data_IF_565542128969
#
_entry.id   IF_565542128969
#
_cell.length_a   1.000
_cell.length_b   1.000
_cell.length_c   1.000
_cell.angle_alpha   90.00
_cell.angle_beta   90.00
_cell.angle_gamma   90.00
#
_symmetry.space_group_name_H-M   'P 1'
#
loop_
_entity.id
_entity.type
_entity.pdbx_description
1 polymer ?
#
# COMPACT_ATOMS: atom_id res chain seq x y z
N UNK A 1 -36.82 14.08 30.20
CA UNK A 1 -36.30 15.37 29.72
C UNK A 1 -36.62 16.13 30.65
N UNK A 2 -34.91 16.82 30.63
CA UNK A 2 -34.74 18.38 30.30
C UNK A 2 -33.45 18.23 29.50
N UNK A 3 -33.43 18.65 28.43
CA UNK A 3 -31.68 19.09 27.11
C UNK A 3 -31.46 20.97 28.48
N UNK A 4 -30.25 20.07 28.54
CA UNK A 4 -29.00 21.29 28.42
C UNK A 4 -27.89 21.71 27.22
N UNK A 5 -28.73 23.10 26.74
CA UNK A 5 -28.07 23.54 25.96
C UNK A 5 -27.28 24.81 26.23
N UNK A 6 -26.26 24.89 25.41
CA UNK A 6 -25.33 25.89 26.11
C UNK A 6 -25.20 27.13 24.56
N UNK A 7 -25.04 28.32 24.41
CA UNK A 7 -25.09 29.44 23.45
C UNK A 7 -24.56 29.50 22.45
N UNK A 8 -24.91 29.89 21.27
CA UNK A 8 -24.14 30.24 20.66
C UNK A 8 -24.19 31.74 20.43
N UNK A 9 -22.97 32.26 20.24
CA UNK A 9 -22.17 34.02 19.31
C UNK A 9 -22.08 34.31 20.26
N UNK A 10 -20.77 35.21 19.74
CA UNK A 10 -20.18 36.26 19.34
C UNK A 10 -19.80 36.62 18.20
N UNK A 11 -20.56 37.77 17.18
CA UNK A 11 -20.02 38.36 16.85
C UNK A 11 -19.51 39.73 16.71
N UNK A 12 -18.32 40.38 15.98
CA UNK A 12 -18.28 41.50 15.81
C UNK A 12 -17.15 41.60 14.97
N UNK A 13 -16.89 42.98 14.36
CA UNK A 13 -17.69 43.57 13.48
C UNK A 13 -17.21 44.46 11.83
N UNK A 14 -17.86 44.78 11.00
CA UNK A 14 -17.68 44.89 9.62
C UNK A 14 -16.92 46.46 8.84
N UNK A 15 -15.98 46.04 8.14
CA UNK A 15 -16.01 47.21 7.08
C UNK A 15 -15.29 48.94 7.21
N UNK A 16 -14.96 49.68 5.80
CA UNK A 16 -14.95 49.28 4.88
C UNK A 16 -13.77 50.19 3.72
N UNK A 17 -13.54 49.73 2.88
CA UNK A 17 -13.63 50.88 1.40
C UNK A 17 -12.21 50.93 0.51
N UNK A 18 -12.20 50.14 -0.40
CA UNK A 18 -11.42 50.65 -1.80
C UNK A 18 -11.14 50.14 -3.08
N UNK A 19 -11.80 50.08 -4.32
CA UNK A 19 -11.30 49.36 -5.12
C UNK A 19 -10.33 50.19 -6.43
N UNK A 20 -10.74 49.87 -7.78
CA UNK A 20 -9.53 48.61 -8.48
C UNK A 20 -8.77 49.20 -9.16
N UNK A 21 -7.97 48.18 -10.24
CA UNK A 21 -7.96 47.98 -11.64
C UNK A 21 -6.80 46.99 -12.34
N UNK A 22 -6.63 46.30 -13.43
CA UNK A 22 -6.05 45.79 -14.09
C UNK A 22 -4.63 45.74 -14.70
N UNK A 23 -3.94 45.11 -15.73
CA UNK A 23 -3.39 44.42 -15.45
C UNK A 23 -1.95 44.82 -16.48
N UNK A 24 -0.37 44.04 -16.13
CA UNK A 24 0.43 43.69 -16.58
C UNK A 24 1.87 43.53 -15.61
N UNK A 25 2.16 42.39 -15.88
CA UNK A 25 3.31 41.98 -15.45
C UNK A 25 3.86 40.15 -15.80
N UNK A 26 5.23 40.42 -16.72
CA UNK A 26 5.35 39.10 -17.18
C UNK A 26 5.70 37.91 -16.53
N UNK A 27 5.06 36.60 -16.54
CA UNK A 27 6.17 35.80 -15.39
C UNK A 27 7.68 35.45 -15.99
N UNK A 28 8.72 35.74 -15.21
CA UNK A 28 9.92 35.30 -15.51
C UNK A 28 10.01 34.07 -15.58
N UNK A 29 10.27 33.43 -16.59
CA UNK A 29 10.48 32.18 -17.61
C UNK A 29 11.91 31.84 -17.26
N UNK A 30 11.65 30.89 -15.83
CA UNK A 30 12.45 29.63 -15.89
C UNK A 30 12.59 28.21 -15.66
N UNK A 31 13.09 27.80 -16.62
CA UNK A 31 13.82 26.73 -17.05
C UNK A 31 14.81 26.67 -18.20
N UNK A 32 15.48 25.47 -18.16
CA UNK A 32 15.82 24.20 -17.29
C UNK A 32 16.73 23.66 -16.91
N UNK A 33 16.93 23.29 -15.45
CA UNK A 33 18.12 22.64 -14.70
C UNK A 33 17.63 21.66 -15.26
N UNK A 34 18.72 20.51 -15.65
CA UNK A 34 18.77 19.34 -15.92
C UNK A 34 18.80 18.61 -14.65
N UNK A 35 17.51 17.80 -13.65
CA UNK A 35 17.13 17.23 -13.26
C UNK A 35 16.64 15.34 -13.94
N UNK A 36 17.66 15.10 -13.72
CA UNK A 36 17.45 13.51 -14.41
C UNK A 36 15.78 13.29 -13.35
N UNK A 37 15.07 12.72 -14.41
CA UNK A 37 14.05 12.04 -13.35
C UNK A 37 14.53 10.68 -13.03
N UNK A 38 14.36 10.85 -11.40
CA UNK A 38 14.87 9.65 -11.26
C UNK A 38 13.29 8.78 -11.84
N UNK A 39 13.57 7.70 -12.57
CA UNK A 39 12.64 6.87 -12.76
C UNK A 39 12.29 5.72 -11.98
N UNK A 40 11.97 6.36 -10.62
CA UNK A 40 11.21 5.82 -9.97
C UNK A 40 10.15 4.76 -10.92
N UNK A 41 10.77 3.49 -11.35
CA UNK A 41 10.42 2.62 -11.44
C UNK A 41 9.08 1.83 -11.07
N UNK A 42 7.74 2.79 -11.37
CA UNK A 42 6.94 3.07 -10.32
C UNK A 42 6.08 1.55 -10.30
N UNK A 43 6.65 0.80 -9.52
CA UNK A 43 5.77 -0.84 -9.38
C UNK A 43 4.33 -0.85 -9.94
N UNK A 44 4.20 -1.00 -10.47
CA UNK A 44 2.95 -1.15 -11.53
C UNK A 44 1.74 -1.24 -10.86
N UNK A 45 0.67 -0.85 -10.64
CA UNK A 45 -0.77 -1.04 -9.60
C UNK A 45 -1.41 -2.28 -8.99
N UNK A 46 -1.13 -2.39 -7.94
CA UNK A 46 -1.38 -3.59 -7.82
C UNK A 46 -2.81 -4.39 -8.82
N UNK A 47 -2.62 -5.12 -9.57
CA UNK A 47 -4.09 -5.60 -10.47
C UNK A 47 -4.92 -6.54 -9.73
N UNK A 48 -6.32 -6.33 -10.19
CA UNK A 48 -7.54 -7.32 -9.66
C UNK A 48 -7.22 -7.87 -8.80
N UNK A 49 -6.61 -9.58 -9.44
CA UNK A 49 -6.47 -10.27 -7.74
C UNK A 49 -5.10 -9.81 -7.00
N UNK A 50 -3.94 -8.71 -7.06
CA UNK A 50 -3.13 -8.56 -6.22
C UNK A 50 -3.84 -7.62 -5.26
N UNK A 51 -5.64 -6.79 -6.02
CA UNK A 51 -5.94 -5.49 -5.45
C UNK A 51 -7.05 -6.70 -4.33
N UNK A 52 -7.80 -7.30 -4.73
CA UNK A 52 -8.22 -8.54 -3.98
C UNK A 52 -7.48 -9.65 -2.92
N UNK A 53 -6.47 -9.55 -3.27
CA UNK A 53 -5.55 -9.99 -1.75
C UNK A 53 -5.42 -9.29 -1.13
N UNK A 54 -4.81 -7.60 -1.07
CA UNK A 54 -5.09 -7.04 -0.03
C UNK A 54 -5.95 -6.65 0.50
N UNK A 55 -7.41 -6.54 -0.12
CA UNK A 55 -8.49 -6.49 0.59
C UNK A 55 -8.94 -7.86 1.55
N UNK A 56 -8.44 -8.54 1.31
CA UNK A 56 -9.00 -9.85 2.03
C UNK A 56 -7.95 -9.68 3.17
N UNK A 57 -6.87 -9.12 3.40
CA UNK A 57 -5.54 -8.63 4.20
C UNK A 57 -6.05 -8.01 5.03
N UNK A 58 -6.42 -6.48 4.40
CA UNK A 58 -6.56 -5.73 4.98
C UNK A 58 -6.52 -5.01 6.24
N UNK A 59 -7.18 -6.24 6.80
CA UNK A 59 -7.81 -6.05 8.29
C UNK A 59 -6.99 -6.89 9.49
N UNK A 60 -6.09 -7.85 8.90
CA UNK A 60 -5.14 -8.99 9.31
C UNK A 60 -3.87 -8.89 8.79
N UNK A 61 -2.79 -8.91 9.68
CA UNK A 61 -1.52 -9.35 9.82
C UNK A 61 -0.94 -10.24 11.23
N UNK A 62 -0.76 -11.40 10.77
CA UNK A 62 -0.66 -12.14 12.06
C UNK A 62 1.15 -11.60 12.75
N UNK A 63 1.89 -10.88 11.79
CA UNK A 63 3.15 -10.61 12.32
C UNK A 63 3.00 -9.48 13.41
N UNK A 64 3.62 -9.47 14.16
CA UNK A 64 3.74 -8.68 15.57
C UNK A 64 4.46 -6.76 15.14
N UNK A 65 5.78 -7.41 13.83
CA UNK A 65 6.38 -6.27 13.60
C UNK A 65 6.24 -5.97 11.97
N UNK A 66 4.93 -5.70 11.54
CA UNK A 66 4.64 -6.05 10.31
C UNK A 66 3.14 -5.07 10.55
N UNK A 67 3.34 -3.99 9.93
CA UNK A 67 2.00 -2.80 9.76
C UNK A 67 2.15 -2.34 7.93
N UNK A 68 0.83 -1.87 7.80
CA UNK A 68 0.32 -1.12 6.46
C UNK A 68 1.46 -0.27 6.36
N UNK A 69 1.05 0.06 4.45
CA UNK A 69 0.78 -0.14 4.05
C UNK A 69 1.28 -2.17 3.20
N UNK A 70 0.49 -2.57 2.84
CA UNK A 70 0.66 -3.92 2.29
C UNK A 70 0.73 -4.42 1.08
N UNK A 71 1.76 -4.98 0.35
CA UNK A 71 1.90 -5.06 -0.93
C UNK A 71 1.38 -6.66 -0.97
N UNK A 72 1.31 -6.74 -2.45
CA UNK A 72 0.61 -7.84 -3.33
C UNK A 72 1.39 -8.02 -4.44
N UNK A 73 1.67 -9.04 -4.73
CA UNK A 73 1.96 -9.02 -6.35
C UNK A 73 1.79 -10.50 -6.59
N UNK A 74 2.54 -10.83 -8.01
CA UNK A 74 1.40 -12.38 -8.73
C UNK A 74 2.71 -12.82 -8.99
N UNK A 75 2.93 -14.64 -9.26
CA UNK A 75 3.87 -15.20 -9.11
C UNK A 75 3.12 -16.24 -10.05
N UNK A 76 4.15 -17.19 -11.39
CA UNK A 76 3.52 -17.92 -12.04
C UNK A 76 4.44 -18.70 -12.12
N UNK A 77 3.86 -20.16 -10.91
CA UNK A 77 4.74 -21.23 -11.23
C UNK A 77 4.04 -22.30 -11.42
N UNK A 78 4.73 -23.46 -11.95
CA UNK A 78 3.81 -24.84 -12.72
C UNK A 78 2.68 -24.75 -13.47
N UNK A 79 2.19 -23.25 -13.92
CA UNK A 79 1.32 -23.30 -15.04
C UNK A 79 0.03 -22.67 -13.83
N UNK A 80 0.18 -22.41 -12.62
CA UNK A 80 -0.97 -21.70 -12.23
C UNK A 80 -0.11 -20.52 -11.35
N UNK A 81 -1.09 -19.20 -11.17
CA UNK A 81 -0.42 -17.91 -11.01
C UNK A 81 -0.92 -18.47 -9.38
N UNK A 82 -0.34 -17.79 -8.69
CA UNK A 82 -0.41 -16.90 -7.19
C UNK A 82 -0.11 -16.28 -6.75
N UNK A 83 -1.13 -14.97 -6.18
CA UNK A 83 -1.05 -14.07 -5.24
C UNK A 83 -0.39 -14.08 -3.81
N UNK A 84 0.64 -13.28 -3.77
CA UNK A 84 1.36 -13.71 -2.55
C UNK A 84 1.49 -12.05 -1.99
N UNK A 85 0.98 -12.01 -0.59
CA UNK A 85 0.79 -10.89 0.20
C UNK A 85 2.27 -10.51 0.94
N UNK A 86 2.41 -9.14 1.36
CA UNK A 86 3.70 -8.98 2.34
C UNK A 86 3.30 -7.56 2.78
N UNK A 87 4.03 -7.54 3.56
CA UNK A 87 4.28 -6.33 4.02
C UNK A 87 5.86 -5.55 4.62
N UNK A 88 6.19 -4.64 5.36
CA UNK A 88 7.38 -4.16 5.72
C UNK A 88 7.52 -4.45 7.25
N UNK A 89 8.59 -4.94 7.70
CA UNK A 89 9.12 -4.99 9.13
C UNK A 89 9.78 -3.63 9.63
N UNK A 90 9.93 -3.50 11.11
CA UNK A 90 11.11 -2.33 11.28
C UNK A 90 12.21 -2.17 10.72
N UNK A 91 12.48 -2.88 10.35
CA UNK A 91 14.09 -2.92 9.76
C UNK A 91 13.67 -2.35 7.96
N UNK A 92 12.40 -2.23 7.59
CA UNK A 92 12.19 -1.85 5.87
C UNK A 92 12.22 -3.55 4.86
N UNK A 93 12.15 -4.40 5.78
CA UNK A 93 12.43 -5.78 4.95
C UNK A 93 11.23 -6.19 4.41
N UNK A 94 11.06 -6.69 3.84
CA UNK A 94 9.47 -7.55 3.28
C UNK A 94 9.30 -8.42 4.05
N UNK A 95 8.02 -8.67 4.69
CA UNK A 95 7.25 -10.12 5.34
C UNK A 95 6.52 -11.16 4.52
N UNK A 96 6.72 -11.86 4.41
CA UNK A 96 5.42 -12.45 3.54
C UNK A 96 5.27 -13.65 4.61
N UNK A 97 3.22 -13.37 4.34
CA UNK A 97 2.44 -13.47 5.39
C UNK A 97 1.18 -14.12 4.88
N UNK A 98 0.55 -14.27 3.51
CA UNK A 98 -0.16 -15.06 2.97
C UNK A 98 -0.04 -15.13 1.26
N UNK A 99 -0.37 -16.51 0.78
CA UNK A 99 -0.49 -16.75 -0.50
C UNK A 99 -1.85 -17.43 -0.78
N UNK A 100 -2.00 -16.88 -1.98
CA UNK A 100 -3.63 -17.30 -2.76
C UNK A 100 -2.74 -18.20 -4.09
N UNK A 101 -3.48 -19.14 -4.33
CA UNK A 101 -3.44 -19.42 -5.71
C UNK A 101 -4.32 -19.07 -6.29
N UNK A 102 -4.60 -18.02 -7.49
CA UNK A 102 -5.96 -17.89 -8.85
C UNK A 102 -6.16 -19.43 -9.06
N UNK A 103 -7.61 -19.10 -8.94
CA UNK A 103 -8.54 -19.82 -9.45
C UNK A 103 -9.22 -19.53 -10.39
N UNK A 104 -10.09 -18.99 -11.50
CA UNK A 104 -11.16 -19.00 -12.22
C UNK A 104 -11.80 -17.62 -11.97
N UNK A 105 -12.36 -17.81 -10.62
CA UNK A 105 -13.07 -16.92 -9.93
C UNK A 105 -12.88 -16.47 -8.68
N UNK A 106 -11.46 -16.91 -8.28
CA UNK A 106 -11.75 -16.85 -6.51
C UNK A 106 -10.25 -16.86 -6.25
N UNK A 107 -9.60 -16.65 -5.27
CA UNK A 107 -8.19 -16.68 -4.23
C UNK A 107 -8.15 -17.08 -3.52
N UNK A 108 -8.07 -18.71 -3.78
CA UNK A 108 -7.49 -19.97 -2.89
C UNK A 108 -6.23 -19.55 -2.04
N UNK A 109 -6.65 -19.21 -0.38
CA UNK A 109 -5.54 -19.14 0.02
C UNK A 109 -4.36 -20.68 0.46
N UNK A 110 -3.34 -20.91 0.44
CA UNK A 110 -2.07 -21.70 0.20
C UNK A 110 -2.09 -22.23 1.51
N UNK A 111 -1.54 -23.05 2.13
CA UNK A 111 -0.80 -23.60 3.14
C UNK A 111 0.64 -23.34 3.13
N UNK A 112 1.09 -22.69 4.20
CA UNK A 112 2.51 -22.40 3.98
C UNK A 112 3.34 -23.37 3.49
N UNK A 113 3.68 -24.80 4.09
CA UNK A 113 4.15 -25.99 3.38
C UNK A 113 4.12 -26.40 2.17
N UNK A 114 2.74 -25.65 1.00
CA UNK A 114 2.78 -26.24 -0.53
C UNK A 114 2.83 -24.35 -0.91
N UNK A 115 3.52 -23.67 -0.35
CA UNK A 115 4.15 -22.35 -1.17
C UNK A 115 4.65 -22.53 -2.47
N UNK A 116 4.74 -21.91 -3.70
CA UNK A 116 5.96 -22.43 -4.32
C UNK A 116 7.10 -22.09 -4.48
N UNK A 117 7.85 -23.34 -4.61
CA UNK A 117 9.79 -22.82 -4.17
C UNK A 117 9.91 -21.62 -4.25
N UNK A 118 9.41 -20.86 -5.66
CA UNK A 118 10.71 -19.01 -5.73
C UNK A 118 10.25 -18.67 -5.09
N UNK A 119 9.34 -18.83 -3.90
CA UNK A 119 8.71 -17.52 -3.37
C UNK A 119 9.82 -17.69 -1.79
N UNK A 120 10.48 -19.05 -1.34
CA UNK A 120 11.51 -19.23 -0.84
C UNK A 120 12.52 -18.24 -1.33
N UNK A 121 13.03 -17.90 -2.44
CA UNK A 121 14.30 -16.83 -2.67
C UNK A 121 14.14 -15.73 -2.39
N UNK A 122 12.75 -15.27 -2.61
CA UNK A 122 12.10 -13.96 -2.26
C UNK A 122 11.74 -13.57 -0.58
N UNK A 123 11.70 -14.60 0.24
CA UNK A 123 11.26 -14.37 1.59
C UNK A 123 12.32 -15.62 2.52
N UNK A 124 13.07 -15.60 2.07
CA UNK A 124 14.32 -16.51 3.01
C UNK A 124 13.76 -16.29 4.33
N UNK A 125 13.67 -15.32 4.75
CA UNK A 125 13.38 -15.23 6.47
C UNK A 125 12.45 -15.93 7.01
N UNK A 126 11.45 -15.80 5.77
CA UNK A 126 9.93 -15.72 6.23
C UNK A 126 9.78 -17.44 6.26
N UNK A 127 10.32 -18.48 5.25
CA UNK A 127 9.86 -19.60 4.43
C UNK A 127 11.22 -20.60 5.44
N UNK A 128 12.34 -20.48 5.11
CA UNK A 128 13.36 -21.23 5.46
C UNK A 128 12.98 -22.49 7.09
N UNK A 129 12.81 -21.46 8.12
CA UNK A 129 11.97 -21.98 8.98
C UNK A 129 11.35 -23.55 8.90
N UNK A 130 10.27 -23.30 7.99
CA UNK A 130 9.19 -24.39 7.71
C UNK A 130 10.15 -25.07 6.73
N UNK A 131 11.47 -25.45 6.07
CA UNK A 131 12.01 -26.56 5.44
C UNK A 131 12.75 -26.84 6.85
N UNK A 132 13.06 -26.30 7.50
CA UNK A 132 14.50 -26.98 8.41
C UNK A 132 14.02 -27.90 9.47
N UNK A 133 12.77 -28.00 9.65
CA UNK A 133 12.22 -28.53 10.81
C UNK A 133 12.85 -30.16 10.52
N UNK A 134 13.74 -31.18 10.25
CA UNK A 134 14.03 -32.44 9.99
C UNK A 134 15.01 -32.62 11.20
N UNK A 135 14.45 -32.46 12.37
CA UNK A 135 15.49 -33.48 13.52
C UNK A 135 14.43 -34.12 14.31
#
# INVERSE_FOLDING_TARGET
MPAHQSPVHRLAPAHPNGPPLHPNGPPLSLAPGLGVPFETDAKPAPTGPEQAALALCARYCPLADVGPPFGAETLVWRGSAYVYVFGWDSGGRRRLFEVFRQQRDALEPVLAFQYPVPLRKLFRHDLDPLYHDRR
#
